data_IF_842352439224
#
_entry.id   IF_842352439224
#
_cell.length_a   1.000
_cell.length_b   1.000
_cell.length_c   1.000
_cell.angle_alpha   90.00
_cell.angle_beta   90.00
_cell.angle_gamma   90.00
#
_symmetry.space_group_name_H-M   'P 1'
#
loop_
_entity.id
_entity.type
_entity.pdbx_description
1 polymer ?
#
# COMPACT_ATOMS: atom_id res chain seq x y z
N UNK A 1 2.44 45.03 -3.09
CA UNK A 1 1.76 44.87 -4.91
C UNK A 1 2.71 44.41 -5.33
N UNK A 2 2.72 42.80 -5.70
CA UNK A 2 4.03 42.49 -6.67
C UNK A 2 3.62 42.59 -7.83
N UNK A 3 4.79 42.81 -8.46
CA UNK A 3 5.02 43.54 -10.12
C UNK A 3 3.99 42.01 -11.17
N UNK A 4 2.57 42.51 -11.16
CA UNK A 4 2.03 41.32 -12.42
C UNK A 4 2.42 42.01 -13.99
N UNK A 5 3.21 42.90 -14.10
CA UNK A 5 3.58 43.41 -14.93
C UNK A 5 4.60 42.40 -15.87
N UNK A 6 5.49 42.03 -15.28
CA UNK A 6 6.95 41.32 -15.86
C UNK A 6 6.29 40.25 -16.99
N UNK A 7 5.97 40.15 -18.20
CA UNK A 7 5.59 39.16 -19.13
C UNK A 7 6.97 37.93 -18.60
N UNK A 8 6.67 37.10 -18.09
CA UNK A 8 7.44 36.18 -18.53
C UNK A 8 7.83 35.66 -19.73
N UNK A 9 8.64 36.15 -20.81
CA UNK A 9 8.59 35.14 -21.66
C UNK A 9 8.95 33.93 -21.34
N UNK A 10 8.31 32.80 -21.06
CA UNK A 10 8.01 31.69 -21.34
C UNK A 10 8.83 31.14 -22.54
N UNK A 11 10.33 30.81 -22.58
CA UNK A 11 10.78 30.30 -23.30
C UNK A 11 10.11 28.89 -23.29
N UNK A 12 9.49 28.39 -24.59
CA UNK A 12 8.30 27.19 -24.74
C UNK A 12 9.70 26.20 -24.04
N UNK A 13 10.04 25.52 -23.05
CA UNK A 13 10.86 24.73 -22.72
C UNK A 13 9.68 23.52 -23.47
N UNK A 14 10.27 22.90 -25.02
CA UNK A 14 9.84 21.79 -24.90
C UNK A 14 9.95 20.54 -24.30
N UNK A 15 8.77 20.28 -23.53
CA UNK A 15 8.31 18.72 -23.18
C UNK A 15 9.48 17.79 -23.30
N UNK A 16 9.93 17.52 -22.46
CA UNK A 16 11.21 16.10 -22.91
C UNK A 16 10.24 14.79 -22.67
N UNK A 17 8.86 14.62 -21.98
CA UNK A 17 8.44 13.68 -22.06
C UNK A 17 6.92 14.35 -23.25
N UNK A 18 6.73 13.29 -24.16
CA UNK A 18 5.80 13.05 -25.18
C UNK A 18 4.64 13.54 -24.27
N UNK A 19 3.47 14.03 -25.25
CA UNK A 19 2.23 13.30 -24.57
C UNK A 19 1.42 12.09 -24.63
N UNK A 20 2.09 11.73 -25.81
CA UNK A 20 1.63 10.40 -25.86
C UNK A 20 1.77 9.64 -24.72
N UNK A 21 3.33 9.42 -24.12
CA UNK A 21 3.89 8.70 -23.28
C UNK A 21 2.62 8.81 -21.56
N UNK A 22 1.72 9.50 -21.91
CA UNK A 22 1.12 9.62 -20.27
C UNK A 22 -0.39 8.38 -20.69
N UNK A 23 -0.49 8.23 -22.06
CA UNK A 23 -1.64 7.50 -22.34
C UNK A 23 -1.36 5.85 -23.38
N UNK A 24 0.26 5.58 -23.74
CA UNK A 24 0.45 4.85 -24.25
C UNK A 24 0.86 3.98 -23.33
N UNK A 25 0.27 2.20 -23.79
CA UNK A 25 -0.15 1.23 -22.82
C UNK A 25 1.42 0.48 -23.03
N UNK A 26 2.11 0.69 -23.87
CA UNK A 26 3.50 -0.24 -24.02
C UNK A 26 4.67 1.04 -22.73
N UNK A 27 4.29 2.46 -23.24
CA UNK A 27 5.05 2.92 -21.95
C UNK A 27 4.67 2.54 -20.62
N UNK A 28 3.35 2.74 -20.51
CA UNK A 28 2.91 1.74 -19.02
C UNK A 28 3.87 0.81 -18.71
N UNK A 29 3.67 -0.42 -19.43
CA UNK A 29 4.08 -1.73 -18.70
C UNK A 29 6.10 -1.43 -19.04
N UNK A 30 6.48 -0.58 -19.76
CA UNK A 30 8.17 -0.28 -19.61
C UNK A 30 8.00 0.00 -17.90
N UNK A 31 7.37 1.30 -17.71
CA UNK A 31 7.50 1.72 -16.64
C UNK A 31 6.94 0.73 -15.56
N UNK A 32 6.19 0.22 -15.33
CA UNK A 32 6.07 -1.30 -14.30
C UNK A 32 7.30 -2.11 -14.20
N UNK A 33 7.55 -2.34 -15.20
CA UNK A 33 9.14 -3.07 -14.98
C UNK A 33 10.18 -2.34 -14.96
N UNK A 34 10.60 -1.30 -15.12
CA UNK A 34 11.75 -0.69 -15.10
C UNK A 34 12.18 0.57 -14.20
N UNK A 35 11.02 1.23 -13.72
CA UNK A 35 10.84 2.21 -12.78
C UNK A 35 10.26 1.12 -11.30
N UNK A 36 8.39 0.64 -11.07
CA UNK A 36 8.03 0.29 -10.25
C UNK A 36 8.76 -1.05 -9.25
N UNK A 37 8.78 -2.26 -10.73
CA UNK A 37 9.63 -3.26 -10.51
C UNK A 37 10.74 -3.57 -9.79
N UNK A 38 12.16 -2.14 -10.44
CA UNK A 38 13.13 -2.11 -9.52
C UNK A 38 13.38 -1.02 -8.25
N UNK A 39 12.04 -0.46 -7.84
CA UNK A 39 11.64 0.04 -6.83
C UNK A 39 11.72 0.30 -5.53
N UNK A 40 11.35 0.35 -4.16
CA UNK A 40 10.77 0.20 -2.96
C UNK A 40 9.71 0.97 -2.89
N UNK A 41 8.72 -0.23 -3.06
CA UNK A 41 6.93 0.24 -2.85
C UNK A 41 6.60 0.00 -1.95
N UNK A 42 6.13 1.58 -1.45
CA UNK A 42 5.33 1.36 0.00
C UNK A 42 4.23 0.66 -0.09
N UNK A 43 3.96 0.18 1.03
CA UNK A 43 2.80 -0.80 1.08
C UNK A 43 1.78 0.19 2.39
N UNK A 44 2.39 0.61 2.90
CA UNK A 44 1.93 1.02 4.62
C UNK A 44 2.85 1.23 5.48
N UNK A 45 1.97 1.78 6.80
CA UNK A 45 2.83 2.07 8.01
C UNK A 45 2.64 0.71 9.16
N UNK A 46 3.41 -0.22 9.87
CA UNK A 46 3.16 -0.28 10.92
C UNK A 46 2.36 -0.14 11.61
N UNK A 47 1.72 0.73 11.86
CA UNK A 47 0.53 1.52 12.61
C UNK A 47 -0.96 0.90 12.45
N UNK A 48 -0.73 0.72 11.16
CA UNK A 48 -2.11 0.22 10.73
C UNK A 48 -2.33 -1.67 11.43
N UNK A 49 -1.27 -2.18 12.09
CA UNK A 49 -1.58 -3.30 12.29
C UNK A 49 -0.51 -3.27 13.77
N UNK A 50 -0.90 -2.61 14.79
CA UNK A 50 -0.40 -1.87 16.24
C UNK A 50 0.20 -3.49 16.98
N UNK A 51 -1.23 -3.75 17.13
CA UNK A 51 -1.22 -5.13 18.09
C UNK A 51 -1.43 -6.37 17.30
N UNK A 52 -0.22 -7.44 18.38
CA UNK A 52 -0.26 -9.13 17.73
C UNK A 52 -2.08 -8.97 17.54
N UNK A 53 -2.00 -9.52 16.08
CA UNK A 53 -3.24 -10.46 15.64
C UNK A 53 -4.04 -9.15 14.93
N UNK A 54 -3.60 -8.26 14.77
CA UNK A 54 -3.98 -7.07 13.89
C UNK A 54 -3.78 -7.28 13.07
N UNK A 55 -4.63 -7.23 11.53
CA UNK A 55 -4.24 -7.14 10.25
C UNK A 55 -5.37 -5.97 9.63
N UNK A 56 -4.84 -5.69 8.49
CA UNK A 56 -5.19 -4.49 7.43
C UNK A 56 -5.61 -5.25 6.43
N UNK A 57 -6.47 -5.14 5.56
CA UNK A 57 -6.83 -5.48 4.44
C UNK A 57 -6.35 -4.34 3.19
N UNK A 58 -5.77 -4.66 2.01
CA UNK A 58 -4.74 -3.78 1.34
C UNK A 58 -6.42 -2.94 0.51
N UNK A 59 -7.23 -2.18 0.60
CA UNK A 59 -8.50 -1.51 -0.07
C UNK A 59 -7.73 -1.33 -1.56
N UNK A 60 -6.48 -0.74 -1.78
CA UNK A 60 -6.19 -0.13 -3.39
C UNK A 60 -6.00 -1.38 -4.44
N UNK A 61 -6.12 -2.83 -3.30
CA UNK A 61 -5.47 -4.09 -4.57
C UNK A 61 -6.70 -4.90 -4.31
N UNK A 62 -7.88 -4.37 -4.17
CA UNK A 62 -9.04 -5.07 -3.78
C UNK A 62 -9.00 -6.07 -2.40
N UNK A 63 -8.38 -5.87 -1.65
CA UNK A 63 -8.57 -6.87 -0.39
C UNK A 63 -7.68 -8.10 -0.68
N UNK A 64 -6.89 -8.63 -1.78
CA UNK A 64 -6.30 -9.35 -2.31
C UNK A 64 -5.10 -9.83 -1.50
N UNK A 65 -4.59 -8.86 -0.87
CA UNK A 65 -3.16 -8.86 -0.10
C UNK A 65 -3.39 -8.20 2.06
N UNK A 66 -2.97 -9.12 2.53
CA UNK A 66 -3.28 -8.44 3.94
C UNK A 66 -1.98 -7.91 4.50
N UNK A 67 -1.70 -7.04 5.51
CA UNK A 67 -0.33 -6.87 6.58
C UNK A 67 -1.54 -7.69 7.73
N UNK A 68 -0.51 -8.53 8.47
CA UNK A 68 -0.90 -9.26 9.28
C UNK A 68 0.37 -9.42 10.44
N UNK A 69 -0.27 -8.45 12.17
CA UNK A 69 0.85 -8.57 12.97
C UNK A 69 1.01 -9.91 13.53
N UNK A 70 1.96 -10.94 13.20
CA UNK A 70 2.51 -11.51 14.18
C UNK A 70 3.38 -11.89 15.52
N UNK A 71 3.95 -12.57 15.91
CA UNK A 71 4.81 -12.87 16.83
C UNK A 71 6.45 -11.87 16.62
N UNK A 72 6.81 -12.59 15.13
CA UNK A 72 7.81 -11.57 14.52
C UNK A 72 7.69 -10.44 13.87
N UNK A 73 6.67 -9.80 13.93
CA UNK A 73 6.40 -8.64 12.99
C UNK A 73 5.15 -8.45 12.35
N UNK A 74 5.60 -7.68 11.52
CA UNK A 74 4.55 -7.18 10.47
C UNK A 74 4.64 -8.25 9.13
N UNK A 75 3.92 -8.93 8.62
CA UNK A 75 3.98 -9.71 7.62
C UNK A 75 2.36 -9.39 6.61
N UNK A 76 3.50 -9.10 5.36
CA UNK A 76 2.70 -9.19 4.16
C UNK A 76 2.15 -10.38 3.39
N UNK A 77 0.75 -10.67 3.14
CA UNK A 77 0.53 -12.10 2.51
C UNK A 77 -0.31 -12.04 1.44
N UNK A 78 -1.17 -13.49 0.98
CA UNK A 78 -1.95 -12.80 -0.13
C UNK A 78 -3.33 -13.06 1.39
N UNK A 79 -4.18 -12.45 1.15
CA UNK A 79 -5.63 -12.63 1.73
C UNK A 79 -6.73 -13.11 0.68
N UNK A 80 -6.16 -14.32 0.02
CA UNK A 80 -7.24 -15.04 -1.00
C UNK A 80 -7.02 -16.71 -0.75
N UNK A 81 -8.15 -17.15 0.01
CA UNK A 81 -7.75 -18.44 0.88
C UNK A 81 -7.26 -19.36 -0.81
N UNK A 82 -6.33 -20.71 -0.58
CA UNK A 82 -6.36 -21.24 -1.42
C UNK A 82 -7.06 -22.55 -1.71
N UNK A 83 -8.11 -22.78 -1.19
CA UNK A 83 -9.13 -23.12 -1.12
C UNK A 83 -9.98 -23.21 -2.69
N UNK A 84 -10.60 -22.12 -2.47
CA UNK A 84 -11.57 -21.65 -3.55
C UNK A 84 -11.07 -19.96 -3.53
N UNK A 85 -10.31 -19.33 -3.36
CA UNK A 85 -9.99 -18.18 -3.84
C UNK A 85 -10.88 -17.31 -3.29
N UNK A 86 -11.69 -17.76 -2.20
CA UNK A 86 -12.32 -16.22 -1.41
C UNK A 86 -11.39 -15.67 -0.48
N UNK A 87 -11.75 -14.18 -0.37
CA UNK A 87 -11.45 -12.95 -0.03
C UNK A 87 -11.81 -13.61 1.98
N UNK A 88 -10.64 -13.61 2.68
CA UNK A 88 -10.60 -13.99 3.55
C UNK A 88 -10.66 -12.93 5.36
N UNK A 89 -9.88 -11.73 5.10
CA UNK A 89 -9.73 -10.91 6.11
C UNK A 89 -10.50 -9.66 5.20
N UNK A 90 -11.21 -9.00 5.86
CA UNK A 90 -12.32 -8.10 5.40
C UNK A 90 -13.56 -8.59 4.41
N UNK A 91 -13.80 -9.83 4.64
CA UNK A 91 -14.89 -10.25 3.99
C UNK A 91 -16.10 -9.60 4.37
N UNK A 92 -17.19 -8.81 3.71
CA UNK A 92 -17.89 -8.05 3.48
C UNK A 92 -19.27 -8.87 3.05
N UNK A 93 -20.50 -9.50 3.83
CA UNK A 93 -21.67 -9.78 2.84
C UNK A 93 -22.50 -8.65 2.85
N UNK A 94 -22.63 -7.59 3.29
CA UNK A 94 -23.67 -6.32 3.43
C UNK A 94 -23.00 -5.66 1.91
N UNK A 95 -21.50 -5.15 2.12
CA UNK A 95 -21.29 -3.91 1.01
C UNK A 95 -19.97 -4.89 0.00
N UNK A 96 -20.39 -6.37 -0.77
CA UNK A 96 -18.67 -6.71 -1.16
C UNK A 96 -17.91 -5.72 -2.11
N UNK A 97 -19.08 -4.47 -2.64
CA UNK A 97 -18.08 -4.14 -3.42
C UNK A 97 -17.68 -2.87 -2.45
N UNK A 98 -17.32 -2.46 -1.21
CA UNK A 98 -17.19 -1.49 -0.65
C UNK A 98 -15.47 -1.15 -0.44
N UNK A 99 -15.24 -0.06 -1.11
CA UNK A 99 -13.87 0.68 -1.41
C UNK A 99 -13.12 0.75 0.30
N UNK A 100 -13.74 0.83 1.13
CA UNK A 100 -13.27 0.84 2.86
C UNK A 100 -12.13 0.21 3.19
N UNK A 101 -10.77 0.79 3.60
CA UNK A 101 -10.15 0.01 4.23
C UNK A 101 -10.50 -0.93 5.26
N UNK A 102 -10.12 -1.99 5.41
CA UNK A 102 -11.17 -3.51 6.51
C UNK A 102 -9.62 -3.51 7.45
N UNK A 103 -9.92 -3.63 8.43
CA UNK A 103 -8.98 -3.62 9.71
C UNK A 103 -9.79 -4.18 10.82
N UNK A 104 -9.18 -4.90 11.80
CA UNK A 104 -9.89 -6.08 12.81
C UNK A 104 -8.24 -6.46 13.66
N UNK A 105 -8.79 -7.57 14.22
CA UNK A 105 -8.00 -8.47 14.85
C UNK A 105 -8.45 -9.77 15.02
N UNK A 106 -7.52 -10.95 14.94
CA UNK A 106 -7.41 -12.02 15.23
C UNK A 106 -8.01 -13.04 16.28
N UNK A 107 -8.09 -12.07 17.29
CA UNK A 107 -8.89 -12.63 19.02
C UNK A 107 -10.25 -13.47 18.51
N UNK A 108 -11.32 -12.94 17.94
CA UNK A 108 -12.19 -13.77 17.91
C UNK A 108 -12.74 -15.33 17.55
N UNK A 109 -11.21 -15.14 16.15
CA UNK A 109 -10.83 -16.62 15.57
C UNK A 109 -9.80 -17.06 16.00
N UNK A 110 -9.01 -16.97 17.46
CA UNK A 110 -7.90 -17.56 18.57
C UNK A 110 -6.79 -17.29 17.73
N UNK A 111 -6.60 -15.91 17.04
CA UNK A 111 -5.16 -15.85 16.85
C UNK A 111 -5.32 -16.21 15.27
N UNK A 112 -5.89 -16.65 13.99
CA UNK A 112 -5.70 -17.12 13.54
C UNK A 112 -6.74 -16.90 12.71
N UNK A 113 -5.58 -16.59 11.12
CA UNK A 113 -6.64 -16.98 9.64
C UNK A 113 -7.80 -17.74 9.16
N UNK A 114 -9.01 -17.57 9.24
CA UNK A 114 -9.93 -18.32 9.15
C UNK A 114 -10.99 -18.06 8.10
N UNK A 115 -10.70 -18.68 6.74
CA UNK A 115 -11.30 -18.45 5.68
C UNK A 115 -13.17 -18.57 5.94
N UNK A 116 -13.96 -17.60 5.56
CA UNK A 116 -15.29 -17.42 6.22
C UNK A 116 -16.44 -18.49 5.30
N UNK A 117 -15.60 -19.08 3.94
CA UNK A 117 -16.44 -20.16 3.43
C UNK A 117 -16.08 -21.65 4.12
N UNK A 118 -15.04 -22.05 4.16
CA UNK A 118 -14.72 -23.66 4.25
C UNK A 118 -13.67 -23.72 5.59
N UNK A 119 -14.00 -22.80 6.20
CA UNK A 119 -13.27 -22.86 7.81
C UNK A 119 -11.65 -23.43 7.51
N UNK A 120 -10.99 -23.00 6.58
CA UNK A 120 -9.93 -23.09 6.46
C UNK A 120 -8.66 -22.31 7.34
N UNK A 121 -8.13 -22.73 7.54
CA UNK A 121 -7.49 -22.11 9.10
C UNK A 121 -5.71 -21.68 8.54
N UNK A 122 -5.47 -20.63 8.93
CA UNK A 122 -3.91 -20.35 8.86
C UNK A 122 -3.76 -19.73 10.07
N UNK A 123 -2.53 -19.44 10.14
CA UNK A 123 -1.85 -19.19 11.26
C UNK A 123 -1.16 -17.75 10.86
N UNK A 124 -1.05 -16.83 11.97
CA UNK A 124 -0.07 -15.48 11.74
C UNK A 124 0.56 -14.97 10.37
N UNK A 125 1.54 -16.08 9.98
CA UNK A 125 2.43 -16.04 9.18
C UNK A 125 2.07 -16.80 7.92
N UNK A 126 0.83 -17.40 7.68
CA UNK A 126 0.68 -17.90 6.39
C UNK A 126 0.41 -19.36 6.15
N UNK A 127 1.01 -20.23 7.74
CA UNK A 127 0.85 -21.47 7.14
C UNK A 127 -0.50 -21.76 7.78
N UNK A 128 -0.78 -22.98 6.25
CA UNK A 128 -2.23 -23.79 6.47
C UNK A 128 -2.15 -24.70 7.74
N UNK A 129 -3.12 -24.45 9.25
CA UNK A 129 -3.28 -25.22 10.37
C UNK A 129 -4.35 -26.76 10.00
N UNK A 130 -5.41 -26.15 9.37
CA UNK A 130 -6.03 -26.74 9.08
C UNK A 130 -7.40 -26.58 8.02
N UNK A 131 -7.63 -28.04 7.52
CA UNK A 131 -8.62 -27.99 5.92
C UNK A 131 -9.65 -28.85 6.57
N UNK A 132 -10.82 -28.63 6.86
CA UNK A 132 -11.72 -29.49 7.38
C UNK A 132 -12.32 -30.50 6.40
N UNK A 133 -12.80 -31.39 5.97
CA UNK A 133 -12.88 -32.60 5.24
C UNK A 133 -11.69 -33.12 4.47
N UNK A 134 -10.53 -32.49 4.53
CA UNK A 134 -9.50 -33.26 4.34
C UNK A 134 -9.07 -34.47 5.12
N UNK A 135 -8.66 -35.64 4.74
CA UNK A 135 -7.80 -36.55 5.75
C UNK A 135 -6.35 -36.25 6.28
N UNK A 136 -6.04 -35.50 5.39
CA UNK A 136 -5.21 -34.85 5.99
C UNK A 136 -4.47 -33.57 5.22
N UNK A 137 -4.17 -32.65 6.08
CA UNK A 137 -3.84 -31.07 5.70
C UNK A 137 -2.74 -30.84 4.91
N UNK A 138 -3.30 -30.22 3.60
CA UNK A 138 -2.85 -30.59 2.20
C UNK A 138 -1.50 -29.16 2.54
N UNK A 139 -1.09 -29.09 1.86
CA UNK A 139 1.04 -28.46 1.93
C UNK A 139 0.38 -27.24 1.00
N UNK A 140 -0.54 -26.37 1.39
CA UNK A 140 -0.59 -25.05 0.85
C UNK A 140 -1.22 -23.76 1.64
N UNK A 141 0.11 -23.26 2.12
CA UNK A 141 0.33 -21.97 2.91
C UNK A 141 -0.01 -20.97 1.82
N UNK A 142 -0.55 -19.79 2.41
CA UNK A 142 -0.51 -18.50 2.04
C UNK A 142 0.82 -17.90 1.24
N UNK A 143 0.54 -17.55 0.13
CA UNK A 143 1.70 -16.76 -0.31
C UNK A 143 1.93 -15.90 0.68
N UNK A 144 3.34 -15.48 1.02
CA UNK A 144 4.06 -14.33 1.76
C UNK A 144 4.94 -13.68 0.82
N UNK A 145 5.27 -12.21 1.44
CA UNK A 145 5.30 -10.95 0.55
C UNK A 145 6.57 -10.78 1.09
N UNK A 146 8.05 -10.47 1.28
CA UNK A 146 8.85 -10.25 1.72
C UNK A 146 8.84 -8.47 2.34
N UNK A 147 8.53 -8.26 3.67
CA UNK A 147 8.97 -6.35 3.89
C UNK A 147 10.15 -5.55 4.25
N UNK A 148 10.75 -5.21 4.14
CA UNK A 148 11.51 -4.07 4.57
C UNK A 148 10.63 -2.66 5.38
N UNK A 149 11.18 -3.02 6.43
CA UNK A 149 10.65 -2.28 7.74
C UNK A 149 11.33 -0.46 7.59
N UNK A 150 11.56 0.19 7.27
CA UNK A 150 12.35 1.56 7.61
C UNK A 150 11.24 2.50 8.26
N UNK A 151 11.42 2.48 9.72
CA UNK A 151 11.28 3.76 10.56
C UNK A 151 9.54 3.57 10.35
N UNK A 152 9.40 2.49 10.57
CA UNK A 152 7.61 2.33 10.48
C UNK A 152 6.76 2.06 9.31
N UNK A 153 7.21 2.49 8.39
CA UNK A 153 7.17 2.54 6.86
C UNK A 153 7.52 1.01 6.35
N UNK A 154 6.54 0.53 5.77
CA UNK A 154 6.74 -0.60 4.98
C UNK A 154 6.62 -0.61 3.44
N UNK A 155 7.95 -1.27 3.15
CA UNK A 155 8.39 -1.67 2.05
C UNK A 155 8.22 -2.82 1.21
N UNK A 156 7.81 -3.14 -0.35
CA UNK A 156 8.40 -4.39 -0.68
C UNK A 156 8.99 -4.13 -2.00
N UNK A 157 9.75 -5.02 -2.56
CA UNK A 157 10.81 -4.77 -3.95
C UNK A 157 12.25 -4.58 -3.85
N UNK A 158 13.06 -4.74 -4.71
CA UNK A 158 14.38 -4.99 -4.40
C UNK A 158 15.22 -4.28 -3.92
N UNK A 159 14.78 -2.49 -3.82
CA UNK A 159 15.41 -1.39 -3.57
C UNK A 159 15.90 -1.61 -1.79
N UNK A 160 16.63 -1.50 -1.77
CA UNK A 160 16.83 -0.73 0.03
C UNK A 160 16.04 0.84 0.19
N UNK A 161 15.15 0.55 1.05
CA UNK A 161 14.64 2.17 1.19
C UNK A 161 15.29 2.88 2.56
N UNK A 162 16.37 2.15 3.42
CA UNK A 162 16.15 2.96 4.81
C UNK A 162 17.93 3.58 3.68
N UNK A 163 18.74 2.59 2.33
CA UNK A 163 19.65 3.18 2.20
C UNK A 163 19.02 4.88 1.59
N UNK A 164 18.02 4.60 0.60
CA UNK A 164 17.66 6.17 0.26
C UNK A 164 17.21 7.03 0.98
N UNK A 165 16.52 6.90 1.77
CA UNK A 165 15.98 7.76 2.89
C UNK A 165 16.91 8.09 4.21
N UNK A 166 18.21 7.83 3.77
CA UNK A 166 18.99 8.28 4.94
C UNK A 166 19.27 9.05 5.84
N UNK A 167 19.17 10.17 4.17
CA UNK A 167 19.28 12.05 4.99
C UNK A 167 17.81 12.09 5.44
N UNK A 168 16.86 11.63 4.49
CA UNK A 168 15.41 12.44 5.48
C UNK A 168 15.51 11.66 6.78
N UNK A 169 15.90 10.76 7.44
CA UNK A 169 15.53 10.30 8.75
C UNK A 169 16.73 10.41 9.81
N UNK A 170 17.54 11.41 8.95
CA UNK A 170 18.81 11.72 10.09
C UNK A 170 17.74 12.69 10.83
N UNK A 171 16.57 13.48 10.19
CA UNK A 171 16.20 14.21 10.92
C UNK A 171 14.95 14.08 11.66
N UNK A 172 14.88 14.52 12.72
CA UNK A 172 13.99 13.95 14.47
C UNK A 172 12.47 14.28 13.63
N UNK A 173 12.53 15.60 12.77
CA UNK A 173 11.16 15.25 12.31
C UNK A 173 10.35 14.77 11.46
N UNK A 174 11.33 13.05 10.92
CA UNK A 174 10.96 12.35 10.87
C UNK A 174 10.64 10.89 11.62
N UNK A 175 10.49 11.04 12.38
CA UNK A 175 10.61 10.07 14.14
C UNK A 175 8.88 10.02 13.84
N UNK A 176 8.72 9.20 13.55
CA UNK A 176 7.16 8.89 13.59
C UNK A 176 6.66 7.97 15.33
N UNK A 177 7.80 8.05 15.71
CA UNK A 177 7.41 6.93 17.36
C UNK A 177 6.26 7.63 18.14
N UNK A 178 6.00 8.70 17.95
CA UNK A 178 5.03 9.24 18.93
C UNK A 178 3.21 9.85 18.26
N UNK A 179 3.86 9.22 16.49
CA UNK A 179 2.78 9.47 15.80
C UNK A 179 1.43 8.49 15.99
N UNK A 180 0.08 8.90 16.19
CA UNK A 180 -1.20 7.88 16.19
C UNK A 180 -1.61 7.60 14.19
N UNK A 181 -2.05 6.60 14.21
CA UNK A 181 -2.43 6.69 12.89
C UNK A 181 -3.94 6.91 12.89
N UNK A 182 -4.76 7.97 12.31
CA UNK A 182 -5.58 9.04 12.22
C UNK A 182 -6.46 7.86 10.90
N UNK A 183 -6.34 7.80 9.86
CA UNK A 183 -7.16 7.42 8.73
C UNK A 183 -6.65 7.06 7.81
N UNK A 184 -7.35 5.95 6.92
CA UNK A 184 -6.59 5.85 5.60
C UNK A 184 -7.67 5.84 4.72
N UNK A 185 -7.24 7.05 3.58
CA UNK A 185 -8.40 7.24 2.26
C UNK A 185 -7.97 6.99 1.40
N UNK A 186 -8.72 6.41 0.41
CA UNK A 186 -8.27 5.21 -0.70
C UNK A 186 -9.24 6.09 -1.82
N UNK A 187 -8.25 7.00 -2.36
CA UNK A 187 -9.20 7.66 -3.62
C UNK A 187 -8.73 7.22 -5.05
N UNK A 188 -9.77 7.29 -6.28
CA UNK A 188 -10.08 6.60 -7.66
C UNK A 188 -9.51 7.54 -8.24
N UNK A 189 -7.98 8.01 -9.34
CA UNK A 189 -7.54 8.81 -9.70
C UNK A 189 -7.77 8.47 -11.21
N UNK A 190 -8.36 9.55 -12.12
CA UNK A 190 -8.60 8.79 -13.48
C UNK A 190 -7.59 9.90 -14.60
N UNK A 191 -6.17 9.71 -14.01
CA UNK A 191 -5.59 10.43 -14.41
C UNK A 191 -3.94 9.46 -14.39
N UNK A 192 -3.05 9.56 -15.03
CA UNK A 192 -1.54 9.43 -15.18
C UNK A 192 -0.61 9.50 -14.31
N UNK A 193 -0.39 8.56 -13.82
CA UNK A 193 0.71 9.21 -11.91
C UNK A 193 1.68 9.93 -12.50
N UNK A 194 2.13 10.00 -13.27
CA UNK A 194 3.62 10.98 -13.85
C UNK A 194 2.34 12.38 -14.08
N UNK A 195 1.19 12.32 -13.93
CA UNK A 195 0.69 14.11 -13.40
C UNK A 195 0.25 14.31 -12.39
N UNK A 196 0.28 13.41 -11.40
CA UNK A 196 0.04 13.57 -9.99
C UNK A 196 1.60 14.31 -9.13
N UNK A 197 2.52 13.55 -9.78
CA UNK A 197 4.39 13.45 -9.50
C UNK A 197 4.12 15.35 -9.75
N UNK A 198 4.08 15.70 -10.78
CA UNK A 198 4.02 16.75 -11.45
C UNK A 198 3.73 17.97 -11.36
N UNK A 199 2.67 17.88 -10.19
CA UNK A 199 1.92 18.71 -9.84
C UNK A 199 2.26 18.93 -8.01
N UNK A 200 2.95 17.93 -7.87
CA UNK A 200 3.82 17.84 -6.43
C UNK A 200 5.09 18.55 -6.82
N UNK A 201 5.66 19.18 -8.03
CA UNK A 201 6.92 19.03 -8.68
C UNK A 201 6.90 20.94 -8.53
N UNK A 202 5.97 21.48 -8.50
CA UNK A 202 5.45 22.66 -8.46
C UNK A 202 4.99 23.58 -7.19
N UNK A 203 5.15 24.53 -7.06
CA UNK A 203 4.10 25.16 -6.20
C UNK A 203 3.01 26.26 -6.82
N UNK A 204 3.10 26.72 -7.95
CA UNK A 204 2.30 27.49 -8.64
C UNK A 204 0.85 27.39 -7.59
N UNK A 205 -0.16 26.96 -7.87
CA UNK A 205 -1.16 26.39 -7.50
C UNK A 205 -1.46 26.62 -6.47
N UNK A 206 -0.56 26.26 -5.39
CA UNK A 206 -0.79 26.38 -3.91
C UNK A 206 -1.40 27.60 -3.48
N UNK A 207 -1.01 29.09 -3.65
CA UNK A 207 -1.49 30.00 -3.11
C UNK A 207 -2.60 30.37 -4.51
N UNK A 208 -3.09 30.22 -5.16
CA UNK A 208 -4.44 30.18 -5.87
C UNK A 208 -5.77 29.17 -5.50
N UNK A 209 -4.94 27.90 -5.01
CA UNK A 209 -6.21 27.09 -4.83
C UNK A 209 -5.76 26.50 -3.14
N UNK A 210 -5.00 26.09 -2.44
CA UNK A 210 -4.33 25.63 -0.99
C UNK A 210 -4.45 26.78 -0.62
N UNK A 211 -5.12 28.15 -0.13
CA UNK A 211 -4.67 29.75 1.03
C UNK A 211 -4.25 28.90 2.37
N UNK A 212 -4.87 28.14 2.79
CA UNK A 212 -4.29 27.49 3.92
C UNK A 212 -3.12 26.70 3.97
N UNK A 213 -2.00 26.54 3.40
CA UNK A 213 -1.10 25.92 2.91
C UNK A 213 0.42 27.01 2.57
N UNK A 214 -0.49 28.06 2.50
CA UNK A 214 0.70 29.95 1.95
C UNK A 214 1.22 30.45 3.65
#
# INVERSE_FOLDING_TARGET
MTDIGREAQFTLAQSQLPVENYFDEKTFELEKSRIFGNSAIYVGHEKLVPERGDWYALAHEKNGRALVRSAAGVELMSNICRHRQAVMLGFDTEHPQGHQARQGNLKETGGNIVCPIHRWTYSQNGQLLGAPQFPETPCMNLQTFPLQNCHGLLFEGPRDPAADMAKLFSRPEFDFSDYVLDRVEVHRCNYNWKTFIEVYLEDYHVGPFHPGLG
#
